data_IF_849002184996
#
_entry.id   IF_849002184996
#
_cell.length_a   1.000
_cell.length_b   1.000
_cell.length_c   1.000
_cell.angle_alpha   90.00
_cell.angle_beta   90.00
_cell.angle_gamma   90.00
#
_symmetry.space_group_name_H-M   'P 1'
#
loop_
_entity.id
_entity.type
_entity.pdbx_description
1 polymer ?
#
# COMPACT_ATOMS: atom_id res chain seq x y z
N UNK A 1 -32.38 -37.07 5.69
CA UNK A 1 -31.74 -36.07 6.09
C UNK A 1 -30.36 -36.05 5.22
N UNK A 2 -30.35 -35.02 4.05
CA UNK A 2 -29.68 -34.62 3.14
C UNK A 2 -28.39 -33.95 3.90
N UNK A 3 -27.36 -34.76 3.83
CA UNK A 3 -26.04 -34.68 4.63
C UNK A 3 -25.49 -32.98 3.89
N UNK A 4 -25.11 -32.39 5.01
CA UNK A 4 -24.30 -31.05 4.26
C UNK A 4 -25.97 -30.14 3.74
N UNK A 5 -26.95 -30.09 4.20
CA UNK A 5 -27.64 -29.21 3.96
C UNK A 5 -27.11 -27.61 4.63
N UNK A 6 -27.29 -26.32 3.96
CA UNK A 6 -27.09 -25.51 4.55
C UNK A 6 -27.90 -25.11 5.60
N UNK A 7 -27.29 -24.62 6.78
CA UNK A 7 -27.84 -23.82 7.96
C UNK A 7 -28.56 -22.19 7.87
N UNK A 8 -27.66 -21.78 6.84
CA UNK A 8 -27.59 -20.30 6.82
C UNK A 8 -27.49 -20.21 4.58
N UNK A 9 -28.15 -19.43 4.34
CA UNK A 9 -28.23 -18.67 2.75
C UNK A 9 -26.93 -17.59 2.94
N UNK A 10 -26.37 -17.98 3.33
CA UNK A 10 -24.81 -16.89 3.53
C UNK A 10 -23.80 -17.50 2.43
N UNK A 11 -23.52 -17.45 1.44
CA UNK A 11 -22.85 -18.16 0.78
C UNK A 11 -22.00 -16.49 -0.09
N UNK A 12 -20.62 -16.25 0.05
CA UNK A 12 -19.86 -15.53 -0.29
C UNK A 12 -19.19 -15.97 -1.89
N UNK A 13 -19.06 -15.31 -2.82
CA UNK A 13 -18.33 -14.89 -3.74
C UNK A 13 -17.83 -13.98 -4.07
N UNK A 14 -16.50 -13.76 -4.60
CA UNK A 14 -15.59 -12.80 -4.74
C UNK A 14 -14.47 -12.50 -3.79
N UNK A 15 -13.48 -11.72 -4.22
CA UNK A 15 -12.29 -11.53 -3.55
C UNK A 15 -12.79 -10.58 -2.15
N UNK A 16 -11.59 -10.49 -1.21
CA UNK A 16 -11.84 -8.86 -0.21
C UNK A 16 -11.24 -7.77 -0.77
N UNK A 17 -11.96 -6.51 -0.70
CA UNK A 17 -11.47 -5.37 -0.83
C UNK A 17 -10.16 -5.25 0.69
N UNK A 18 -9.15 -4.68 0.28
CA UNK A 18 -8.19 -4.83 1.03
C UNK A 18 -7.86 -2.97 1.24
N UNK A 19 -7.37 -2.44 2.71
CA UNK A 19 -7.65 -1.36 2.96
C UNK A 19 -6.44 -1.12 3.41
N UNK A 20 -5.28 -0.41 3.52
CA UNK A 20 -4.35 -0.70 4.33
C UNK A 20 -4.03 1.24 4.19
N UNK A 21 -3.78 1.62 6.01
CA UNK A 21 -4.16 3.19 6.29
C UNK A 21 -2.79 2.91 7.39
N UNK A 22 -2.35 4.38 7.94
CA UNK A 22 -2.03 4.22 9.28
C UNK A 22 -2.69 3.81 10.63
N UNK A 23 -1.65 3.57 11.55
CA UNK A 23 -2.22 2.60 12.85
C UNK A 23 -3.19 3.61 13.28
N UNK A 24 -2.85 4.78 13.24
CA UNK A 24 -4.14 5.68 14.00
C UNK A 24 -5.52 5.85 13.60
N UNK A 25 -5.66 5.60 12.19
CA UNK A 25 -6.66 5.19 11.29
C UNK A 25 -7.03 3.94 11.41
N UNK A 26 -6.96 2.64 12.45
CA UNK A 26 -7.00 1.50 12.51
C UNK A 26 -8.67 1.17 12.73
N UNK A 27 -9.73 0.76 12.17
CA UNK A 27 -11.10 0.32 12.41
C UNK A 27 -12.04 1.47 12.13
N UNK A 28 -10.95 2.47 11.69
CA UNK A 28 -11.84 3.62 10.92
C UNK A 28 -11.32 3.93 9.14
N UNK A 29 -10.86 3.04 8.62
CA UNK A 29 -10.52 2.81 7.20
C UNK A 29 -11.43 2.90 6.64
N UNK A 30 -11.40 4.15 5.07
CA UNK A 30 -12.48 3.82 4.17
C UNK A 30 -12.06 3.86 2.83
N UNK A 31 -12.17 4.06 2.14
CA UNK A 31 -12.49 3.71 0.45
C UNK A 31 -11.10 4.72 -0.38
N UNK A 32 -10.60 5.65 0.78
CA UNK A 32 -9.46 6.42 0.10
C UNK A 32 -7.67 5.61 0.63
N UNK A 33 -8.32 4.20 1.71
CA UNK A 33 -7.30 3.20 1.81
C UNK A 33 -7.38 2.51 1.32
N UNK A 34 -8.35 2.12 0.18
CA UNK A 34 -8.38 0.91 -0.68
C UNK A 34 -7.08 0.67 -1.38
N UNK A 35 -6.32 -0.59 -1.55
CA UNK A 35 -4.95 -0.65 -2.75
C UNK A 35 -5.72 -0.93 -3.56
N UNK A 36 -6.74 -1.24 -4.64
CA UNK A 36 -7.40 -1.14 -5.96
C UNK A 36 -7.35 -2.48 -6.40
N UNK A 37 -7.47 -2.75 -7.16
CA UNK A 37 -7.38 -4.15 -7.83
C UNK A 37 -6.33 -5.49 -7.14
N UNK A 38 -6.94 -6.27 -6.66
CA UNK A 38 -6.72 -7.47 -6.10
C UNK A 38 -6.99 -8.44 -7.08
N UNK A 39 -5.90 -9.58 -7.01
CA UNK A 39 -6.59 -10.88 -7.92
C UNK A 39 -6.57 -11.97 -6.57
N UNK A 40 -6.01 -11.85 -5.99
CA UNK A 40 -6.43 -12.90 -4.73
C UNK A 40 -5.92 -12.18 -3.05
N UNK A 41 -6.74 -12.78 -2.21
CA UNK A 41 -6.16 -12.51 -1.01
C UNK A 41 -6.44 -13.77 -0.31
N UNK A 42 -5.45 -14.15 1.24
CA UNK A 42 -5.15 -15.31 1.35
C UNK A 42 -5.20 -14.61 2.85
N UNK A 43 -5.67 -15.07 4.01
CA UNK A 43 -5.54 -15.03 5.54
C UNK A 43 -5.36 -16.19 6.13
N UNK A 44 -3.85 -16.42 6.50
CA UNK A 44 -3.33 -17.22 7.11
C UNK A 44 -3.19 -17.01 8.78
N UNK A 45 -3.98 -18.08 9.70
CA UNK A 45 -3.40 -17.76 11.10
C UNK A 45 -2.85 -19.44 11.35
N UNK A 46 -2.18 -19.55 12.18
CA UNK A 46 -1.50 -20.33 12.47
C UNK A 46 -1.07 -20.60 14.14
N UNK A 47 -1.27 -21.67 14.44
CA UNK A 47 -0.91 -21.74 15.99
C UNK A 47 -0.48 -23.06 16.30
N UNK A 48 0.72 -22.56 17.39
CA UNK A 48 1.44 -23.88 17.41
C UNK A 48 1.62 -24.18 18.58
N UNK A 49 1.56 -25.82 18.88
CA UNK A 49 0.95 -26.21 20.32
C UNK A 49 2.14 -27.45 21.00
N UNK A 50 2.51 -27.45 21.88
CA UNK A 50 3.46 -28.45 22.48
C UNK A 50 2.53 -29.42 23.58
N UNK A 51 2.52 -30.27 23.11
CA UNK A 51 1.81 -31.71 24.10
C UNK A 51 3.19 -31.96 25.04
N UNK A 52 2.07 -32.19 26.18
CA UNK A 52 2.67 -32.90 27.74
C UNK A 52 2.13 -34.30 27.84
N UNK A 53 3.10 -35.32 27.74
CA UNK A 53 3.26 -36.48 27.13
C UNK A 53 3.31 -37.38 28.91
N UNK A 54 2.64 -38.21 28.88
CA UNK A 54 3.01 -38.90 30.20
C UNK A 54 2.27 -40.44 30.06
N UNK A 55 2.71 -40.84 31.54
CA UNK A 55 2.40 -42.44 31.66
C UNK A 55 2.71 -43.41 30.80
N UNK A 56 2.54 -44.44 30.84
CA UNK A 56 2.72 -45.99 30.42
C UNK A 56 1.91 -47.09 29.69
N UNK A 57 1.46 -47.10 28.29
CA UNK A 57 2.05 -46.29 27.32
C UNK A 57 1.70 -44.75 27.22
N UNK A 58 2.54 -44.04 26.99
CA UNK A 58 2.84 -43.09 26.32
C UNK A 58 1.49 -42.27 25.80
N UNK A 59 0.98 -41.02 26.71
CA UNK A 59 -0.86 -40.12 26.20
C UNK A 59 -0.12 -38.95 26.49
N UNK A 60 -1.04 -38.37 25.27
CA UNK A 60 -1.23 -36.58 25.62
C UNK A 60 -1.91 -36.68 27.05
N UNK A 61 -1.27 -35.79 27.70
CA UNK A 61 -1.88 -35.50 29.10
C UNK A 61 -2.58 -34.41 29.11
N UNK A 62 -1.67 -32.83 28.47
CA UNK A 62 -2.45 -31.83 28.55
C UNK A 62 -1.38 -31.27 27.20
N UNK A 63 -2.22 -30.03 26.36
CA UNK A 63 -1.71 -29.30 24.88
C UNK A 63 -1.58 -28.02 25.21
N UNK A 64 -0.23 -27.52 25.26
CA UNK A 64 -0.43 -25.97 25.28
C UNK A 64 0.02 -24.88 24.07
N UNK A 65 -0.64 -24.02 24.09
CA UNK A 65 -0.24 -23.07 23.21
C UNK A 65 0.93 -22.52 23.44
N UNK A 66 2.07 -22.83 22.37
CA UNK A 66 2.96 -21.84 22.37
C UNK A 66 3.16 -20.30 21.76
N UNK A 67 2.90 -20.78 20.45
CA UNK A 67 2.63 -19.23 19.55
C UNK A 67 1.38 -19.42 18.95
N UNK A 68 1.07 -17.87 18.09
CA UNK A 68 0.17 -17.87 17.28
C UNK A 68 0.68 -16.88 16.42
N UNK A 69 0.50 -16.74 14.81
CA UNK A 69 1.24 -16.03 13.87
C UNK A 69 -0.32 -15.86 12.94
N UNK A 70 -0.82 -14.83 12.59
CA UNK A 70 -1.14 -14.39 11.19
C UNK A 70 -0.59 -13.53 10.28
N UNK A 71 -1.23 -14.03 8.94
CA UNK A 71 -0.35 -13.31 7.62
C UNK A 71 -1.59 -12.75 6.26
N UNK A 72 -1.35 -12.03 5.32
CA UNK A 72 -1.85 -11.95 4.64
C UNK A 72 -1.10 -11.97 3.47
N UNK A 73 -2.00 -12.50 2.80
CA UNK A 73 -0.93 -12.59 1.49
C UNK A 73 -2.09 -12.40 0.05
N UNK A 74 -1.46 -11.07 -0.35
CA UNK A 74 -2.39 -10.46 -1.66
C UNK A 74 -1.39 -10.18 -3.14
N UNK A 75 -2.21 -10.44 -4.09
CA UNK A 75 -1.89 -10.27 -5.45
C UNK A 75 -2.80 -9.19 -5.97
N UNK A 76 -1.36 -7.75 -6.22
CA UNK A 76 -2.32 -6.24 -6.52
C UNK A 76 -1.82 -6.64 -8.26
N UNK A 77 -2.51 -5.92 -9.11
CA UNK A 77 -2.62 -5.68 -10.28
C UNK A 77 -2.79 -4.56 -10.26
N UNK A 78 -2.52 -3.67 -9.58
CA UNK A 78 -3.23 -2.23 -9.44
C UNK A 78 -1.42 -1.10 -9.42
N UNK A 79 -0.87 -0.77 -10.11
CA UNK A 79 0.35 0.16 -9.64
C UNK A 79 0.08 1.42 -9.31
N UNK A 80 0.10 1.92 -8.05
CA UNK A 80 -0.18 3.35 -7.79
C UNK A 80 1.32 3.32 -6.93
N UNK A 81 1.65 4.88 -7.02
CA UNK A 81 3.04 5.17 -6.14
C UNK A 81 2.10 4.73 -5.02
N UNK A 82 1.48 4.52 -3.45
CA UNK A 82 0.78 4.41 -2.79
C UNK A 82 1.16 3.35 -2.28
N UNK A 83 0.62 2.09 -3.14
CA UNK A 83 0.62 0.82 -3.32
C UNK A 83 2.13 0.24 -2.89
N UNK A 84 3.18 1.10 -3.81
CA UNK A 84 4.66 0.69 -4.35
C UNK A 84 5.17 1.06 -2.50
N UNK A 85 4.88 2.30 -2.17
CA UNK A 85 5.30 2.84 -0.69
C UNK A 85 4.96 1.70 0.09
N UNK A 86 3.42 1.57 0.30
CA UNK A 86 2.99 0.26 1.18
C UNK A 86 4.37 -1.02 0.71
N UNK A 87 3.87 -1.90 -0.10
CA UNK A 87 5.32 -3.10 -0.44
C UNK A 87 6.43 -2.64 -0.18
N UNK A 88 6.73 -1.64 -0.08
CA UNK A 88 8.35 -1.17 0.29
C UNK A 88 8.60 -1.02 1.47
N UNK A 89 7.34 -0.99 2.38
CA UNK A 89 7.67 -0.70 3.90
C UNK A 89 7.40 0.49 4.54
N UNK A 90 7.39 1.72 3.29
CA UNK A 90 7.52 2.66 3.51
C UNK A 90 6.15 3.28 4.21
N UNK A 91 6.22 4.47 4.77
CA UNK A 91 4.76 5.49 5.27
C UNK A 91 3.84 5.47 4.84
N UNK A 92 2.86 5.02 5.30
CA UNK A 92 1.45 5.30 4.48
C UNK A 92 0.86 6.10 4.57
N UNK A 93 0.35 6.63 3.59
CA UNK A 93 -0.51 7.96 3.30
C UNK A 93 -1.53 7.48 2.44
N UNK A 94 -3.00 8.68 2.91
CA UNK A 94 -4.02 8.28 2.06
C UNK A 94 -3.66 8.44 0.63
N UNK A 95 -4.64 7.97 -0.24
CA UNK A 95 -4.45 8.27 -1.92
C UNK A 95 -4.67 9.15 -2.32
N UNK A 96 -3.14 10.14 -2.96
CA UNK A 96 -3.67 11.27 -3.59
C UNK A 96 -3.78 11.16 -5.31
N UNK A 97 -4.97 11.55 -5.44
CA UNK A 97 -5.07 11.39 -7.39
C UNK A 97 -4.76 12.83 -7.85
N UNK A 98 -4.01 13.45 -6.76
CA UNK A 98 -3.30 14.97 -7.74
C UNK A 98 -2.36 14.87 -8.67
N UNK A 99 -1.93 15.02 -9.61
CA UNK A 99 -0.96 14.89 -10.45
C UNK A 99 -1.02 16.42 -10.48
N UNK A 100 0.50 16.80 -10.18
CA UNK A 100 0.74 18.03 -10.51
C UNK A 100 2.11 17.99 -11.60
N UNK A 101 1.35 18.55 -12.84
CA UNK A 101 2.17 18.34 -14.15
C UNK A 101 2.30 20.09 -15.04
N UNK A 102 3.10 19.95 -15.72
CA UNK A 102 2.73 21.21 -16.76
C UNK A 102 3.44 20.86 -18.05
N UNK A 103 3.09 21.40 -19.19
CA UNK A 103 3.68 21.48 -20.09
C UNK A 103 5.07 22.34 -20.29
N UNK A 104 6.28 21.82 -20.76
CA UNK A 104 7.44 22.29 -20.60
C UNK A 104 7.32 23.64 -22.17
N UNK A 105 7.71 25.12 -21.96
CA UNK A 105 7.56 25.86 -22.58
C UNK A 105 8.98 25.66 -23.87
N UNK A 106 8.71 24.98 -25.06
CA UNK A 106 9.21 24.79 -26.00
C UNK A 106 9.56 25.72 -27.27
N UNK A 107 8.96 26.76 -27.00
CA UNK A 107 8.93 27.70 -27.73
C UNK A 107 10.53 28.45 -28.61
N UNK A 108 11.40 27.64 -27.79
CA UNK A 108 12.38 27.92 -27.83
C UNK A 108 13.51 26.51 -27.44
N UNK A 109 14.48 25.64 -28.63
CA UNK A 109 15.03 24.32 -28.02
C UNK A 109 15.61 24.54 -26.85
N UNK A 110 15.61 23.70 -25.79
CA UNK A 110 16.18 23.24 -25.03
C UNK A 110 17.49 22.11 -24.98
N UNK A 111 18.46 22.53 -24.66
CA UNK A 111 19.61 22.35 -24.52
C UNK A 111 20.14 20.62 -23.74
N UNK A 112 20.39 19.79 -24.01
CA UNK A 112 20.38 18.60 -23.06
C UNK A 112 21.19 18.95 -22.05
N UNK A 113 22.36 19.51 -21.98
CA UNK A 113 22.69 19.70 -20.16
C UNK A 113 22.02 21.11 -19.74
N UNK A 114 20.55 21.41 -20.10
CA UNK A 114 20.18 23.05 -19.49
C UNK A 114 19.62 22.22 -18.27
N UNK A 115 19.73 23.28 -17.20
CA UNK A 115 19.54 23.01 -15.86
C UNK A 115 18.03 23.96 -15.68
N UNK A 116 17.78 25.16 -16.93
CA UNK A 116 17.03 26.01 -16.53
C UNK A 116 15.64 25.89 -17.36
N UNK A 117 14.24 25.57 -16.91
CA UNK A 117 13.50 24.56 -17.68
C UNK A 117 12.18 25.66 -17.64
N UNK A 118 11.70 26.05 -18.86
CA UNK A 118 10.67 27.22 -18.99
C UNK A 118 9.37 26.27 -18.55
N UNK A 119 8.16 26.49 -18.10
CA UNK A 119 7.09 25.71 -17.63
C UNK A 119 6.16 26.66 -17.98
N UNK A 120 4.82 26.02 -18.87
CA UNK A 120 3.58 27.70 -19.19
C UNK A 120 3.05 27.59 -17.68
N UNK A 121 3.44 26.77 -16.43
CA UNK A 121 2.53 26.92 -15.34
C UNK A 121 3.34 26.39 -14.12
N UNK A 122 4.38 26.90 -13.33
CA UNK A 122 4.53 26.28 -12.20
C UNK A 122 3.76 26.08 -10.73
N UNK A 123 2.65 26.22 -10.90
CA UNK A 123 1.42 26.43 -10.03
C UNK A 123 1.93 24.76 -9.34
N UNK A 124 1.71 24.42 -8.25
CA UNK A 124 1.89 22.91 -7.23
C UNK A 124 3.66 22.68 -7.21
N UNK A 125 4.52 23.35 -7.89
CA UNK A 125 5.68 22.65 -7.83
C UNK A 125 6.74 23.66 -6.68
N UNK A 126 7.79 22.47 -5.69
CA UNK A 126 8.50 23.52 -5.07
C UNK A 126 10.08 23.15 -4.98
N UNK A 127 10.43 23.89 -4.42
CA UNK A 127 12.35 24.01 -4.26
C UNK A 127 12.27 22.46 -3.58
N UNK A 128 13.01 21.54 -4.01
CA UNK A 128 13.54 20.27 -3.49
C UNK A 128 12.20 18.96 -4.21
N UNK A 129 11.38 19.67 -4.50
CA UNK A 129 10.87 18.43 -5.92
C UNK A 129 11.59 17.34 -6.34
N UNK A 130 11.05 16.29 -6.51
CA UNK A 130 11.78 15.82 -7.74
C UNK A 130 10.77 15.73 -8.79
N UNK A 131 11.06 15.91 -10.49
CA UNK A 131 10.14 15.76 -11.49
C UNK A 131 10.77 14.90 -12.90
N UNK A 132 10.42 14.37 -12.89
CA UNK A 132 10.06 13.59 -14.57
C UNK A 132 9.62 14.68 -15.58
N UNK A 133 10.70 14.47 -16.24
CA UNK A 133 10.91 15.47 -17.86
C UNK A 133 11.12 14.59 -18.87
N UNK A 134 9.99 14.57 -19.72
CA UNK A 134 10.07 13.88 -20.55
C UNK A 134 8.80 14.59 -22.26
N UNK A 135 9.75 13.55 -23.40
CA UNK A 135 8.95 14.47 -24.88
C UNK A 135 7.87 12.97 -24.87
N UNK A 136 6.73 13.70 -24.82
CA UNK A 136 5.57 12.72 -25.31
C UNK A 136 5.77 11.97 -26.62
N UNK A 137 5.34 10.44 -26.91
CA UNK A 137 6.13 9.60 -27.28
C UNK A 137 7.56 9.23 -27.57
N UNK A 138 8.22 9.78 -26.96
CA UNK A 138 9.89 9.12 -27.17
C UNK A 138 10.07 8.90 -25.47
N UNK A 139 10.14 7.74 -25.02
CA UNK A 139 10.50 7.13 -23.79
C UNK A 139 11.79 7.35 -23.10
N UNK A 140 12.68 7.35 -24.58
CA UNK A 140 13.87 7.77 -24.42
C UNK A 140 14.31 8.75 -23.75
N UNK A 141 13.88 9.81 -23.95
CA UNK A 141 13.62 11.02 -23.71
C UNK A 141 13.68 11.61 -21.96
N UNK A 142 13.47 10.79 -21.24
CA UNK A 142 12.82 10.69 -20.02
C UNK A 142 14.46 10.99 -19.20
N UNK A 143 13.83 12.26 -18.29
CA UNK A 143 14.91 12.63 -17.21
C UNK A 143 14.12 12.71 -15.98
N UNK A 144 14.86 12.51 -14.59
CA UNK A 144 14.78 12.59 -13.46
C UNK A 144 15.36 14.10 -12.62
N UNK A 145 15.01 14.88 -12.30
CA UNK A 145 15.87 16.13 -11.41
C UNK A 145 15.57 15.96 -10.59
N UNK A 146 16.12 17.39 -9.34
CA UNK A 146 15.39 17.31 -8.64
C UNK A 146 15.61 19.21 -8.58
N UNK A 147 14.34 19.76 -8.26
CA UNK A 147 13.97 21.06 -8.24
C UNK A 147 15.40 21.78 -7.17
N UNK A 148 15.97 22.39 -7.77
CA UNK A 148 16.94 23.65 -6.72
C UNK A 148 16.30 24.96 -6.04
N UNK A 149 15.69 25.40 -7.35
CA UNK A 149 14.83 27.01 -7.39
C UNK A 149 13.50 27.03 -8.20
N UNK A 150 12.76 27.72 -8.50
CA UNK A 150 11.77 28.09 -8.94
C UNK A 150 11.48 29.79 -9.07
N UNK A 151 11.70 29.99 -10.24
CA UNK A 151 11.51 31.67 -11.04
C UNK A 151 10.62 31.81 -11.65
N UNK A 152 9.38 32.57 -11.16
CA UNK A 152 7.93 32.59 -12.23
C UNK A 152 7.53 31.03 -12.14
N UNK A 153 7.89 31.32 -13.52
CA UNK A 153 7.62 29.69 -14.39
C UNK A 153 8.90 28.70 -14.84
N UNK A 154 9.87 29.37 -14.05
CA UNK A 154 11.36 28.01 -14.57
C UNK A 154 12.04 27.77 -13.56
N UNK A 155 11.66 26.22 -13.79
CA UNK A 155 12.62 25.25 -12.92
C UNK A 155 13.86 25.56 -13.33
N UNK A 156 14.56 25.81 -11.82
CA UNK A 156 16.12 25.83 -11.99
C UNK A 156 16.49 24.02 -11.49
N UNK A 157 17.25 23.36 -12.44
CA UNK A 157 17.38 21.97 -11.68
C UNK A 157 18.33 21.94 -11.11
N UNK A 158 19.10 21.13 -10.04
CA UNK A 158 20.14 20.48 -9.31
C UNK A 158 20.92 20.04 -10.65
N UNK A 159 20.26 19.04 -11.36
CA UNK A 159 21.37 18.20 -12.27
C UNK A 159 20.34 18.46 -13.41
N UNK A 160 21.32 19.31 -14.82
CA UNK A 160 20.43 19.46 -15.66
C UNK A 160 20.02 18.24 -16.27
N UNK A 161 19.43 18.40 -17.49
CA UNK A 161 18.51 17.13 -18.27
C UNK A 161 19.78 16.59 -18.40
N UNK A 162 21.29 16.12 -18.76
CA UNK A 162 21.68 15.25 -18.74
C UNK A 162 22.63 14.59 -20.10
N UNK A 163 22.15 13.36 -20.18
CA UNK A 163 22.56 13.14 -21.55
C UNK A 163 21.22 12.80 -22.39
N UNK A 164 20.35 13.05 -22.05
CA UNK A 164 19.16 13.51 -22.86
C UNK A 164 19.30 14.29 -23.96
N UNK A 165 18.30 13.99 -25.05
CA UNK A 165 18.89 14.55 -26.17
C UNK A 165 18.54 16.21 -26.04
N UNK A 166 18.57 17.28 -26.86
CA UNK A 166 17.94 18.60 -26.72
C UNK A 166 16.39 18.16 -27.28
N UNK A 167 15.68 19.22 -26.67
CA UNK A 167 14.12 18.90 -26.99
C UNK A 167 14.02 19.80 -27.86
N UNK A 168 13.60 19.85 -28.95
CA UNK A 168 13.54 20.69 -30.53
C UNK A 168 12.26 21.73 -29.64
N UNK A 169 12.74 22.90 -30.90
CA UNK A 169 11.08 23.58 -30.58
C UNK A 169 10.28 23.11 -31.06
N UNK A 170 9.20 23.54 -30.43
CA UNK A 170 7.94 22.87 -30.50
C UNK A 170 7.47 21.66 -30.02
N UNK A 171 8.53 20.64 -29.66
CA UNK A 171 8.66 19.79 -29.42
C UNK A 171 7.36 19.57 -28.06
N UNK A 172 6.64 18.62 -27.94
CA UNK A 172 5.69 18.31 -26.86
C UNK A 172 6.53 17.91 -25.32
N UNK A 173 6.55 18.49 -24.67
CA UNK A 173 7.35 18.22 -23.26
C UNK A 173 6.34 18.16 -21.73
N UNK A 174 6.51 17.39 -21.50
CA UNK A 174 5.87 17.28 -20.11
C UNK A 174 6.68 17.37 -18.66
N UNK A 175 6.59 18.31 -17.78
CA UNK A 175 7.29 18.03 -16.85
C UNK A 175 6.01 17.67 -15.29
N UNK A 176 6.34 16.24 -15.11
CA UNK A 176 5.49 16.23 -14.30
C UNK A 176 6.18 15.90 -12.65
N UNK A 177 5.68 16.52 -11.48
CA UNK A 177 5.83 16.21 -9.86
C UNK A 177 6.04 14.76 -9.20
N UNK A 178 7.11 14.46 -9.26
CA UNK A 178 7.05 12.58 -9.23
C UNK A 178 7.87 12.68 -7.68
N UNK A 179 6.79 12.32 -6.58
CA UNK A 179 7.21 11.69 -5.50
C UNK A 179 8.09 10.85 -5.28
N UNK A 180 9.20 10.41 -4.98
CA UNK A 180 9.87 9.39 -5.31
C UNK A 180 9.50 8.39 -4.09
N UNK A 181 9.30 7.34 -4.40
CA UNK A 181 8.94 6.44 -3.69
C UNK A 181 10.52 5.75 -3.13
N UNK A 182 10.96 5.92 -2.03
CA UNK A 182 12.09 5.32 -1.01
C UNK A 182 12.43 3.60 -1.47
N UNK A 183 13.29 3.69 -2.10
CA UNK A 183 13.88 1.98 -2.41
C UNK A 183 14.95 1.42 -1.30
N UNK A 184 14.82 1.26 -0.19
CA UNK A 184 16.09 0.55 1.02
C UNK A 184 15.85 2.11 2.13
N UNK A 185 16.98 1.68 2.88
CA UNK A 185 17.42 2.81 3.52
C UNK A 185 16.62 3.01 4.84
N UNK A 186 15.64 1.84 5.06
CA UNK A 186 14.97 2.16 5.96
C UNK A 186 15.59 1.66 7.77
N UNK A 187 15.56 2.69 8.40
CA UNK A 187 15.83 2.61 9.86
C UNK A 187 15.01 1.85 10.50
N UNK A 188 13.37 1.84 10.44
CA UNK A 188 12.87 1.05 11.50
C UNK A 188 11.52 0.59 10.24
N UNK A 189 10.85 -0.42 11.05
CA UNK A 189 9.91 -0.62 10.59
C UNK A 189 8.41 -0.32 10.72
N UNK A 190 7.86 0.56 9.64
CA UNK A 190 6.49 1.31 9.52
C UNK A 190 5.78 0.10 10.09
N UNK A 191 4.98 0.49 10.95
CA UNK A 191 3.14 -0.15 11.05
C UNK A 191 2.27 0.53 10.45
N UNK A 192 0.89 -0.10 10.10
CA UNK A 192 0.09 0.06 9.58
C UNK A 192 -1.22 -1.00 10.07
N UNK A 193 -2.42 -0.16 9.63
CA UNK A 193 -3.80 -1.02 9.72
C UNK A 193 -3.91 -1.63 8.42
N UNK A 194 -5.16 -2.64 8.96
CA UNK A 194 -4.99 -3.52 7.63
C UNK A 194 -6.82 -3.78 7.78
N UNK A 195 -7.37 -3.33 6.96
CA UNK A 195 -9.28 -3.79 6.71
C UNK A 195 -9.39 -4.93 5.70
N UNK A 196 -9.87 -6.22 5.70
CA UNK A 196 -10.25 -7.01 4.29
C UNK A 196 -11.77 -6.69 4.44
N UNK A 197 -12.82 -6.21 3.23
CA UNK A 197 -13.84 -6.35 3.72
C UNK A 197 -14.54 -6.93 2.61
N UNK A 198 -15.35 -7.37 2.48
CA UNK A 198 -16.56 -8.26 1.83
C UNK A 198 -18.21 -8.24 1.51
N UNK A 199 -18.57 -7.15 0.70
CA UNK A 199 -20.08 -7.84 0.88
C UNK A 199 -20.12 -8.72 -0.14
N UNK A 200 -21.67 -9.05 0.76
CA UNK A 200 -22.20 -10.22 0.79
C UNK A 200 -23.52 -10.06 -0.67
N UNK A 201 -23.21 -11.25 -1.98
CA UNK A 201 -24.08 -10.51 -2.83
C UNK A 201 -25.52 -10.64 -2.81
N UNK A 202 -26.42 -9.66 -3.38
CA UNK A 202 -27.66 -9.55 -2.99
C UNK A 202 -28.05 -8.57 -2.14
N UNK A 203 -27.64 -8.86 -1.15
CA UNK A 203 -27.70 -8.15 0.46
C UNK A 203 -26.62 -7.00 0.73
N UNK A 204 -25.80 -6.98 0.11
CA UNK A 204 -24.65 -5.79 0.31
C UNK A 204 -24.24 -5.63 1.54
N UNK A 205 -24.71 -6.58 2.59
CA UNK A 205 -24.00 -6.78 3.98
C UNK A 205 -22.76 -7.26 3.77
N UNK A 206 -21.65 -6.26 4.98
CA UNK A 206 -20.46 -6.42 5.17
C UNK A 206 -19.78 -7.38 5.63
N UNK A 207 -19.15 -8.60 5.99
CA UNK A 207 -18.26 -9.09 6.51
C UNK A 207 -16.50 -9.07 6.20
N UNK A 208 -15.54 -8.68 7.72
CA UNK A 208 -14.20 -8.16 6.87
C UNK A 208 -13.81 -8.22 8.29
N UNK A 209 -12.14 -8.01 8.36
CA UNK A 209 -11.64 -8.39 8.88
C UNK A 209 -10.81 -7.21 9.64
N UNK A 210 -10.41 -6.45 10.46
CA UNK A 210 -9.95 -5.46 11.17
C UNK A 210 -8.80 -6.00 12.16
N UNK A 211 -6.98 -5.31 11.23
CA UNK A 211 -6.13 -5.70 11.89
C UNK A 211 -5.39 -4.31 12.74
N UNK A 212 -5.11 -4.57 13.78
CA UNK A 212 -4.69 -3.07 15.11
C UNK A 212 -3.40 -2.72 14.13
N UNK A 213 -2.17 -3.70 14.06
CA UNK A 213 -0.78 -3.65 13.93
C UNK A 213 -0.74 -4.35 12.69
N UNK A 214 0.27 -3.91 11.78
CA UNK A 214 0.44 -4.89 10.34
C UNK A 214 1.96 -4.27 10.22
N UNK A 215 2.97 -5.24 9.52
CA UNK A 215 4.00 -4.79 8.93
C UNK A 215 3.99 -5.60 7.40
N UNK A 216 4.86 -5.12 6.40
CA UNK A 216 5.42 -6.04 5.50
C UNK A 216 6.29 -6.92 5.76
N UNK A 217 6.32 -8.19 5.05
CA UNK A 217 7.23 -9.06 5.65
C UNK A 217 7.12 -9.93 4.26
N UNK A 218 8.87 -10.01 3.92
CA UNK A 218 9.10 -10.53 2.56
C UNK A 218 9.83 -9.89 1.34
N UNK A 219 9.74 -10.20 0.22
CA UNK A 219 10.33 -9.75 -0.72
C UNK A 219 9.40 -8.81 -1.81
N UNK A 220 9.26 -7.68 -1.94
CA UNK A 220 8.43 -7.37 -2.62
C UNK A 220 9.29 -7.30 -4.51
N UNK A 221 8.20 -8.03 -5.58
CA UNK A 221 8.79 -8.45 -6.51
C UNK A 221 7.71 -7.30 -7.32
N UNK A 222 8.36 -6.71 -8.54
CA UNK A 222 7.91 -6.38 -9.74
C UNK A 222 8.16 -6.81 -10.69
N UNK A 223 7.23 -6.96 -11.20
CA UNK A 223 7.18 -8.12 -12.60
C UNK A 223 6.92 -7.21 -14.03
N UNK A 224 7.35 -7.23 -15.55
CA UNK A 224 6.74 -6.34 -16.10
C UNK A 224 6.80 -7.72 -17.45
N UNK A 225 5.32 -8.01 -17.94
CA UNK A 225 5.43 -9.11 -19.27
C UNK A 225 5.20 -8.56 -20.18
N UNK A 226 5.20 -8.87 -21.73
CA UNK A 226 4.53 -8.34 -22.44
C UNK A 226 3.68 -8.78 -23.26
N UNK A 227 3.22 -9.92 -22.69
CA UNK A 227 2.04 -10.72 -22.77
C UNK A 227 0.72 -10.90 -21.62
N UNK A 228 1.15 -10.52 -20.44
CA UNK A 228 0.24 -10.11 -19.64
C UNK A 228 0.45 -9.38 -18.43
N UNK A 229 -0.90 -9.07 -18.03
CA UNK A 229 -0.97 -7.42 -16.57
C UNK A 229 0.34 -7.97 -15.92
N UNK A 230 0.78 -6.95 -15.45
CA UNK A 230 1.99 -6.69 -14.76
C UNK A 230 1.03 -7.41 -13.04
N UNK A 231 1.51 -8.17 -12.53
CA UNK A 231 1.03 -8.45 -11.28
C UNK A 231 2.31 -8.55 -9.82
N UNK A 232 2.28 -8.03 -8.74
CA UNK A 232 3.32 -8.03 -7.72
C UNK A 232 2.19 -9.05 -6.46
N UNK A 233 3.09 -9.39 -5.75
CA UNK A 233 2.85 -9.74 -4.37
C UNK A 233 3.14 -9.39 -3.18
N UNK A 234 2.25 -9.61 -2.47
CA UNK A 234 2.55 -8.38 -1.07
C UNK A 234 2.16 -9.29 -0.30
N UNK A 235 3.29 -9.68 0.75
CA UNK A 235 3.12 -10.44 2.37
C UNK A 235 3.19 -9.44 3.30
N UNK A 236 2.11 -9.33 3.88
CA UNK A 236 1.52 -8.71 5.40
C UNK A 236 1.98 -9.66 6.48
N UNK A 237 2.44 -9.59 7.63
CA UNK A 237 3.06 -9.63 8.34
C UNK A 237 1.27 -9.18 9.84
N UNK A 238 0.84 -9.67 10.37
CA UNK A 238 -0.15 -9.02 11.32
C UNK A 238 0.21 -9.39 12.57
N UNK A 239 -0.09 -8.66 13.72
CA UNK A 239 1.11 -8.36 15.08
C UNK A 239 0.15 -7.71 16.44
N UNK A 240 0.28 -8.26 17.42
CA UNK A 240 -0.18 -7.46 18.41
C UNK A 240 0.28 -6.45 18.96
N UNK A 241 -0.42 -5.38 19.02
CA UNK A 241 0.12 -3.78 19.45
C UNK A 241 0.88 -3.83 21.25
N UNK A 242 1.75 -3.26 21.13
CA UNK A 242 2.22 -3.10 22.41
C UNK A 242 0.85 -1.99 23.75
N UNK A 243 1.02 -2.56 25.11
CA UNK A 243 0.45 -2.13 26.06
C UNK A 243 0.63 -0.27 25.47
N UNK A 244 1.63 -0.15 25.60
CA UNK A 244 1.85 1.37 25.20
C UNK A 244 1.71 1.96 23.96
N UNK A 245 1.22 1.38 22.50
CA UNK A 245 0.60 2.32 21.74
C UNK A 245 -0.80 2.01 21.92
N UNK A 246 -1.32 1.70 22.50
CA UNK A 246 -2.99 2.37 23.09
C UNK A 246 -3.07 2.46 24.40
N UNK A 247 -2.22 3.00 24.89
CA UNK A 247 -2.10 3.96 26.10
C UNK A 247 -2.99 5.49 25.56
N UNK A 248 -2.88 6.36 26.83
CA UNK A 248 -3.27 8.15 26.26
C UNK A 248 -2.73 8.75 25.49
N UNK A 249 -2.63 9.17 24.17
CA UNK A 249 -2.03 9.89 23.32
C UNK A 249 -1.34 9.04 22.36
N UNK A 250 -1.39 7.83 22.65
CA UNK A 250 -0.75 6.64 21.37
C UNK A 250 -1.77 6.76 20.23
N UNK A 251 -1.06 6.12 19.42
CA UNK A 251 -1.70 5.80 17.67
C UNK A 251 -3.50 5.00 17.88
N UNK A 252 -3.12 3.92 18.35
CA UNK A 252 -4.47 3.21 18.91
C UNK A 252 -5.38 3.40 20.08
N UNK A 253 -5.19 5.20 21.31
CA UNK A 253 -5.60 5.24 22.53
C UNK A 253 -7.51 4.61 22.50
N UNK A 254 -8.04 5.16 20.77
CA UNK A 254 -9.21 5.23 20.49
C UNK A 254 -9.71 3.94 20.71
N UNK A 255 -8.81 2.38 20.61
CA UNK A 255 -8.94 0.77 20.45
C UNK A 255 -8.99 0.35 21.72
N UNK A 256 -8.03 1.30 23.01
CA UNK A 256 -8.05 0.59 24.28
C UNK A 256 -9.10 -0.19 25.05
N UNK A 257 -10.20 0.07 24.62
CA UNK A 257 -11.37 -0.85 25.03
C UNK A 257 -11.71 -2.10 24.56
N UNK A 258 -10.60 -2.37 23.08
CA UNK A 258 -10.86 -3.45 21.76
C UNK A 258 -9.83 -4.62 22.04
N UNK A 259 -8.82 -3.80 22.14
CA UNK A 259 -7.55 -4.25 21.40
C UNK A 259 -7.26 -5.47 22.53
N UNK A 260 -7.22 -5.32 23.73
CA UNK A 260 -7.62 -6.38 25.35
C UNK A 260 -8.32 -7.71 25.15
N UNK A 261 -9.13 -7.18 24.17
CA UNK A 261 -10.31 -8.83 24.26
C UNK A 261 -9.85 -9.12 22.46
N UNK A 262 -9.49 -8.04 21.83
CA UNK A 262 -8.99 -8.83 20.07
C UNK A 262 -7.80 -8.35 20.04
N UNK A 263 -6.47 -8.90 20.06
CA UNK A 263 -5.25 -8.62 20.27
C UNK A 263 -4.52 -8.76 19.15
N UNK A 264 -4.87 -9.40 18.20
CA UNK A 264 -4.40 -8.95 16.83
C UNK A 264 -5.19 -7.81 16.04
N UNK A 265 -6.32 -8.55 15.65
CA UNK A 265 -7.62 -7.71 15.17
C UNK A 265 -9.18 -8.61 15.82
N UNK A 266 -10.02 -8.11 14.54
CA UNK A 266 -11.26 -8.75 15.11
C UNK A 266 -12.14 -9.30 13.41
N UNK A 267 -12.91 -10.17 13.84
CA UNK A 267 -13.82 -10.30 12.44
C UNK A 267 -14.83 -9.81 13.01
N UNK A 268 -15.55 -9.27 11.94
CA UNK A 268 -16.85 -8.90 11.67
C UNK A 268 -17.71 -9.53 10.81
N UNK A 269 -19.05 -9.43 10.57
CA UNK A 269 -19.76 -10.14 10.13
C UNK A 269 -21.47 -9.64 10.46
N UNK A 270 -22.78 -9.50 9.00
CA UNK A 270 -24.11 -9.30 9.78
C UNK A 270 -24.57 -10.68 10.54
N UNK A 271 -25.17 -10.24 11.27
CA UNK A 271 -25.93 -11.50 12.10
C UNK A 271 -26.35 -12.88 11.27
N UNK A 272 -26.43 -14.19 11.97
CA UNK A 272 -27.20 -15.01 10.83
C UNK A 272 -28.49 -14.97 10.84
N UNK A 273 -29.43 -13.81 11.18
CA UNK A 273 -30.52 -13.19 11.17
C UNK A 273 -31.31 -14.00 9.66
N UNK A 274 -31.94 -15.37 9.87
CA UNK A 274 -32.51 -15.73 8.69
C UNK A 274 -33.44 -15.52 7.84
#
# INVERSE_FOLDING_TARGET
MALGSPKTKQFRIGTFEVRIGPQSSAGKLDASHSIGVIDQVTLNIEQTSVDLMGGFPQKIIDTALTSQSASISATLREYSRRNLNVMLGNAVAAYDSTDTKSTVDTTAQINAAATSIPLTSATGFTAGDIVVIFEVGKPESVTVSKIDSIATNTLTLVTGLGTVAAFAAGSDVLCYKSPAVAIGGLSSVNYFAVQLLQLERGTSRPMGFNFWKAAISGSASIGASPTEFSSTEMQIKLLEPAASEYAASAPLEHLSSVIPSYPIGMMFMSSDAA
#
